data_IF_390262464673
#
_entry.id   IF_390262464673
#
_cell.length_a   1.000
_cell.length_b   1.000
_cell.length_c   1.000
_cell.angle_alpha   90.00
_cell.angle_beta   90.00
_cell.angle_gamma   90.00
#
_symmetry.space_group_name_H-M   'P 1'
#
loop_
_entity.id
_entity.type
_entity.pdbx_description
1 polymer ?
#
# COMPACT_ATOMS: atom_id res chain seq x y z
N UNK A 1 29.84 -14.01 -14.42
CA UNK A 1 28.48 -13.32 -14.70
C UNK A 1 26.80 -13.67 -14.34
N UNK A 2 26.99 -15.08 -14.64
CA UNK A 2 25.73 -15.83 -14.30
C UNK A 2 25.53 -15.48 -13.11
N UNK A 3 26.54 -16.37 -12.18
CA UNK A 3 26.07 -16.67 -10.66
C UNK A 3 26.33 -15.16 -10.24
N UNK A 4 26.87 -13.89 -10.56
CA UNK A 4 26.72 -12.72 -9.48
C UNK A 4 25.31 -11.96 -10.06
N UNK A 5 24.63 -12.85 -11.37
CA UNK A 5 23.14 -12.43 -11.47
C UNK A 5 22.10 -13.58 -10.71
N UNK A 6 22.39 -14.43 -10.72
CA UNK A 6 21.91 -15.22 -9.65
C UNK A 6 21.97 -14.96 -8.20
N UNK A 7 22.74 -14.47 -7.91
CA UNK A 7 23.07 -14.15 -6.67
C UNK A 7 22.22 -12.52 -5.80
N UNK A 8 22.31 -12.11 -6.93
CA UNK A 8 21.98 -10.32 -7.05
C UNK A 8 20.19 -10.99 -7.27
N UNK A 9 19.84 -11.80 -7.85
CA UNK A 9 18.03 -11.82 -8.15
C UNK A 9 17.55 -12.55 -6.90
N UNK A 10 18.04 -13.43 -6.07
CA UNK A 10 18.02 -14.13 -5.12
C UNK A 10 17.76 -13.21 -3.94
N UNK A 11 18.91 -12.21 -3.58
CA UNK A 11 19.03 -11.22 -2.40
C UNK A 11 17.61 -10.22 -3.32
N UNK A 12 17.94 -9.92 -3.83
CA UNK A 12 16.35 -8.92 -4.71
C UNK A 12 15.26 -9.47 -4.19
N UNK A 13 14.62 -10.76 -4.61
CA UNK A 13 13.20 -11.39 -4.04
C UNK A 13 13.44 -11.43 -2.26
N UNK A 14 14.53 -11.84 -1.49
CA UNK A 14 14.59 -12.26 -0.29
C UNK A 14 14.12 -10.71 0.25
N UNK A 15 15.05 -9.28 -0.42
CA UNK A 15 14.38 -7.94 0.41
C UNK A 15 13.46 -7.91 -0.03
N UNK A 16 12.72 -7.64 -1.26
CA UNK A 16 11.25 -7.15 -1.46
C UNK A 16 10.35 -8.24 -0.74
N UNK A 17 10.64 -9.37 -0.88
CA UNK A 17 9.25 -10.28 -0.06
C UNK A 17 8.88 -10.01 1.49
N UNK A 18 9.37 -9.82 2.26
CA UNK A 18 9.06 -9.39 3.81
C UNK A 18 8.44 -7.68 3.72
N UNK A 19 8.54 -7.15 2.87
CA UNK A 19 7.81 -6.04 2.80
C UNK A 19 6.40 -5.87 1.93
N UNK A 20 6.13 -6.51 1.02
CA UNK A 20 5.20 -7.42 0.08
C UNK A 20 4.53 -7.80 0.68
N UNK A 21 4.94 -8.39 1.90
CA UNK A 21 4.13 -9.47 3.08
C UNK A 21 3.49 -8.46 3.64
N UNK A 22 4.26 -7.53 4.30
CA UNK A 22 3.67 -7.03 5.14
C UNK A 22 2.52 -5.73 5.11
N UNK A 23 2.84 -5.05 3.89
CA UNK A 23 1.95 -4.88 2.90
C UNK A 23 0.14 -5.53 3.24
N UNK A 24 0.30 -6.50 2.17
CA UNK A 24 -0.46 -7.17 2.68
C UNK A 24 -1.09 -7.69 3.24
N UNK A 25 -0.69 -8.22 4.44
CA UNK A 25 -1.01 -8.37 5.82
C UNK A 25 -1.80 -7.17 6.42
N UNK A 26 -0.74 -5.74 6.45
CA UNK A 26 -1.26 -4.37 6.80
C UNK A 26 -3.16 -3.88 6.13
N UNK A 27 -3.03 -4.23 5.05
CA UNK A 27 -3.99 -4.02 4.14
C UNK A 27 -5.72 -4.87 4.24
N UNK A 28 -5.18 -6.46 4.14
CA UNK A 28 -6.31 -7.41 4.06
C UNK A 28 -6.65 -8.35 5.69
N UNK A 29 -4.93 -8.42 6.50
CA UNK A 29 -5.41 -9.05 7.21
C UNK A 29 -6.03 -8.25 8.20
N UNK A 30 -5.56 -6.74 8.57
CA UNK A 30 -5.65 -6.04 9.57
C UNK A 30 -6.60 -4.96 9.69
N UNK A 31 -7.18 -5.17 8.23
CA UNK A 31 -8.26 -4.14 8.19
C UNK A 31 -9.42 -4.75 8.64
N UNK A 32 -10.60 -4.13 9.42
CA UNK A 32 -11.91 -4.97 9.50
C UNK A 32 -13.21 -3.83 8.21
N UNK A 33 -13.82 -4.42 8.46
CA UNK A 33 -15.22 -3.25 7.54
C UNK A 33 -15.18 -2.40 8.09
N UNK A 34 -15.15 -1.70 8.87
CA UNK A 34 -15.12 -0.54 10.17
C UNK A 34 -14.28 0.45 9.47
N UNK A 35 -13.06 0.24 9.48
CA UNK A 35 -11.78 0.83 9.21
C UNK A 35 -12.15 0.93 7.26
N UNK A 36 -12.44 0.13 6.77
CA UNK A 36 -12.51 0.03 5.80
C UNK A 36 -13.40 1.07 4.74
N UNK A 37 -14.51 1.28 5.79
CA UNK A 37 -15.71 2.01 5.25
C UNK A 37 -15.68 3.84 5.73
N UNK A 38 -14.90 3.58 7.09
CA UNK A 38 -14.94 4.80 7.64
C UNK A 38 -13.70 5.77 7.10
N UNK A 39 -12.27 4.79 7.14
CA UNK A 39 -11.09 5.43 6.58
C UNK A 39 -11.21 6.90 6.04
N UNK A 40 -12.08 6.73 4.66
CA UNK A 40 -11.95 7.96 3.89
C UNK A 40 -12.45 9.38 4.81
N UNK A 41 -13.60 8.82 5.44
CA UNK A 41 -14.37 9.69 6.14
C UNK A 41 -13.71 10.48 6.99
N UNK A 42 -13.50 9.75 8.14
CA UNK A 42 -12.81 9.68 9.30
C UNK A 42 -11.25 9.75 9.57
N UNK A 43 -10.62 10.67 9.91
CA UNK A 43 -9.42 10.72 10.17
C UNK A 43 -9.23 10.07 11.75
N UNK A 44 -9.45 9.69 12.41
CA UNK A 44 -9.62 8.67 13.68
C UNK A 44 -9.41 7.28 12.78
N UNK A 45 -10.18 6.95 12.54
CA UNK A 45 -10.46 5.24 11.54
C UNK A 45 -8.83 5.10 10.94
N UNK A 46 -9.03 6.40 10.06
CA UNK A 46 -7.34 6.09 8.91
C UNK A 46 -6.16 6.12 9.36
N UNK A 47 -6.52 6.75 11.17
CA UNK A 47 -5.29 6.57 11.90
C UNK A 47 -4.72 5.03 12.53
N UNK A 48 -5.95 4.88 12.74
CA UNK A 48 -6.15 3.39 13.45
C UNK A 48 -5.63 2.50 12.48
N UNK A 49 -6.46 2.52 10.93
CA UNK A 49 -5.81 1.49 9.94
C UNK A 49 -4.80 1.69 9.74
N UNK A 50 -4.09 2.95 9.16
CA UNK A 50 -2.46 3.33 9.09
C UNK A 50 -2.10 2.45 9.99
N UNK A 51 -1.96 2.56 11.20
CA UNK A 51 -1.52 2.22 12.57
C UNK A 51 -0.99 1.01 12.61
N UNK A 52 -2.39 0.19 12.42
CA UNK A 52 -2.35 -1.46 12.72
C UNK A 52 -1.72 -1.80 10.99
N UNK A 53 -1.77 -1.33 10.06
CA UNK A 53 -1.37 -1.46 8.57
C UNK A 53 0.51 -1.64 8.82
N UNK A 54 0.93 -0.62 9.75
CA UNK A 54 2.13 -0.72 10.29
C UNK A 54 2.84 -1.52 10.84
N UNK A 55 2.13 -2.16 11.59
CA UNK A 55 2.78 -3.23 12.69
C UNK A 55 3.25 -4.47 12.11
N UNK A 56 3.04 -5.06 10.28
CA UNK A 56 3.85 -5.78 10.28
C UNK A 56 5.08 -5.26 9.75
N UNK A 57 5.13 -4.31 9.36
CA UNK A 57 6.37 -3.35 8.83
C UNK A 57 7.30 -3.35 10.04
N UNK A 58 7.12 -3.93 11.32
CA UNK A 58 8.18 -3.73 12.26
C UNK A 58 9.00 -4.98 12.59
N UNK A 59 8.47 -6.23 11.70
CA UNK A 59 9.29 -7.05 11.48
C UNK A 59 9.93 -7.51 10.35
N UNK A 60 10.20 -6.20 9.29
CA UNK A 60 11.09 -6.13 8.28
C UNK A 60 12.13 -5.02 8.83
N UNK A 61 12.99 -5.00 7.65
CA UNK A 61 14.57 -4.23 8.11
C UNK A 61 14.43 -2.30 7.61
N UNK A 62 13.21 -2.04 7.86
CA UNK A 62 12.79 -0.55 7.54
C UNK A 62 13.51 0.35 8.81
N UNK A 63 14.28 1.37 7.82
CA UNK A 63 14.50 2.31 8.94
C UNK A 63 13.58 3.27 9.55
N UNK A 64 13.64 4.20 10.79
CA UNK A 64 12.53 5.37 10.72
C UNK A 64 12.14 6.08 9.98
N UNK A 65 13.17 6.45 9.11
CA UNK A 65 12.61 7.52 7.96
C UNK A 65 11.66 7.06 6.94
N UNK A 66 12.45 5.44 6.75
CA UNK A 66 11.30 4.68 5.70
C UNK A 66 9.90 4.66 6.22
N UNK A 67 10.05 4.04 7.58
CA UNK A 67 8.50 3.97 8.52
C UNK A 67 7.90 4.68 8.25
N UNK A 68 8.03 6.02 8.76
CA UNK A 68 7.51 7.35 8.54
C UNK A 68 6.65 7.66 7.16
N UNK A 69 7.78 7.62 6.03
CA UNK A 69 7.35 7.99 4.58
C UNK A 69 6.07 6.90 4.48
N UNK A 70 6.59 5.68 4.57
CA UNK A 70 5.48 5.19 4.47
C UNK A 70 3.98 4.91 5.23
N UNK A 71 4.32 5.16 6.08
CA UNK A 71 3.11 5.76 7.15
C UNK A 71 2.51 6.86 6.31
N UNK A 72 3.09 8.05 6.25
CA UNK A 72 2.00 9.47 5.80
C UNK A 72 1.75 8.86 4.46
N UNK A 73 2.39 8.24 3.21
CA UNK A 73 1.81 7.98 2.28
C UNK A 73 0.44 7.23 2.55
N UNK A 74 0.92 6.09 2.81
CA UNK A 74 -0.64 5.32 3.11
C UNK A 74 -1.83 6.40 3.69
N UNK A 75 -1.60 6.57 4.77
CA UNK A 75 -2.56 7.47 5.79
C UNK A 75 -3.13 8.57 4.74
N UNK A 76 -2.36 9.72 3.58
CA UNK A 76 -2.73 10.92 2.92
C UNK A 76 -3.57 9.31 1.52
N UNK A 77 -3.25 8.72 0.90
CA UNK A 77 -3.57 7.50 -0.14
C UNK A 77 -4.79 7.55 0.55
N UNK A 78 -5.36 7.01 1.77
CA UNK A 78 -6.38 6.62 1.91
C UNK A 78 -7.28 7.20 2.55
N UNK A 79 -6.79 8.49 3.45
CA UNK A 79 -8.01 9.52 3.84
C UNK A 79 -8.23 10.33 2.95
N UNK A 80 -7.42 10.24 1.53
CA UNK A 80 -8.36 11.19 0.41
C UNK A 80 -9.05 11.03 -0.34
N UNK A 81 -9.11 11.63 -1.64
CA UNK A 81 -9.84 10.85 -2.75
C UNK A 81 -8.89 10.82 -3.80
N UNK A 82 -8.11 10.37 -3.67
CA UNK A 82 -6.64 10.49 -4.65
C UNK A 82 -7.13 8.99 -5.32
N UNK A 83 -7.33 8.09 -5.55
CA UNK A 83 -7.54 6.93 -6.33
C UNK A 83 -8.84 7.37 -7.20
N UNK A 84 -9.49 8.04 -6.11
CA UNK A 84 -11.02 7.97 -7.06
C UNK A 84 -10.88 9.23 -8.23
N UNK A 85 -9.94 10.07 -7.75
CA UNK A 85 -9.59 11.18 -8.73
C UNK A 85 -8.34 11.16 -10.02
N UNK A 86 -7.65 9.92 -9.57
CA UNK A 86 -6.96 9.38 -10.35
C UNK A 86 -7.53 8.59 -11.66
N UNK A 87 -8.50 7.62 -11.49
CA UNK A 87 -9.10 6.80 -12.14
C UNK A 87 -9.92 7.52 -13.06
N UNK A 88 -11.02 8.48 -12.28
CA UNK A 88 -11.55 9.52 -13.14
C UNK A 88 -11.03 10.70 -14.62
N UNK A 89 -9.41 10.95 -13.87
CA UNK A 89 -8.68 11.58 -15.13
C UNK A 89 -8.37 10.33 -15.96
N UNK A 90 -7.52 9.44 -15.72
CA UNK A 90 -6.78 8.68 -16.69
C UNK A 90 -8.42 8.25 -17.37
N UNK A 91 -9.52 8.29 -16.56
CA UNK A 91 -10.43 7.38 -17.86
C UNK A 91 -10.56 6.14 -17.25
N UNK A 92 -9.90 5.09 -16.25
CA UNK A 92 -10.05 4.36 -15.59
C UNK A 92 -11.03 3.58 -14.60
N UNK A 93 -11.56 2.18 -14.91
CA UNK A 93 -12.84 1.38 -14.40
C UNK A 93 -13.61 2.69 -13.83
N UNK A 94 -13.92 3.87 -14.60
CA UNK A 94 -15.10 4.70 -14.41
C UNK A 94 -16.58 3.51 -14.71
N UNK A 95 -16.87 3.13 -15.56
CA UNK A 95 -17.71 1.91 -15.58
C UNK A 95 -18.17 1.18 -14.73
N UNK A 96 -17.25 1.02 -13.46
CA UNK A 96 -17.78 -0.10 -12.35
C UNK A 96 -18.48 0.48 -11.50
N UNK A 97 -18.07 2.21 -11.69
CA UNK A 97 -18.74 2.98 -10.43
C UNK A 97 -20.57 3.27 -10.85
N UNK A 98 -20.93 2.61 -11.90
CA UNK A 98 -22.45 2.36 -12.18
C UNK A 98 -23.36 1.27 -12.20
N UNK A 99 -22.66 0.35 -11.36
CA UNK A 99 -23.01 -1.01 -11.02
C UNK A 99 -22.74 -1.22 -9.85
N UNK A 100 -24.03 -1.93 -9.31
CA UNK A 100 -23.99 -2.00 -7.72
C UNK A 100 -22.88 -3.27 -7.37
N UNK A 101 -22.09 -3.70 -8.21
CA UNK A 101 -20.48 -4.40 -7.67
C UNK A 101 -19.90 -3.35 -6.88
N UNK A 102 -18.41 -4.06 -6.47
CA UNK A 102 -17.73 -3.77 -5.75
C UNK A 102 -16.74 -3.35 -6.93
N UNK A 103 -16.24 -1.93 -6.68
CA UNK A 103 -15.09 -1.76 -7.26
C UNK A 103 -13.92 -1.97 -7.70
N UNK A 104 -13.83 -2.95 -8.11
CA UNK A 104 -12.38 -4.08 -7.71
C UNK A 104 -11.37 -3.43 -8.93
N UNK A 105 -11.96 -2.81 -9.62
CA UNK A 105 -10.17 -1.64 -10.46
C UNK A 105 -9.91 -0.88 -9.65
N UNK A 106 -10.72 -0.17 -8.97
CA UNK A 106 -10.18 1.31 -8.04
C UNK A 106 -9.40 0.42 -6.55
N UNK A 107 -9.65 -1.05 -5.87
CA UNK A 107 -8.90 -1.29 -5.57
C UNK A 107 -7.44 -2.05 -5.74
N UNK A 108 -7.54 -2.72 -7.18
CA UNK A 108 -6.16 -2.48 -7.66
C UNK A 108 -5.14 -1.31 -7.74
N UNK A 109 -5.97 -0.29 -8.52
CA UNK A 109 -4.76 0.95 -8.40
C UNK A 109 -4.59 1.19 -7.47
N UNK A 110 -5.59 1.22 -5.79
CA UNK A 110 -5.13 1.17 -5.00
C UNK A 110 -4.00 0.91 -4.40
N UNK A 111 -3.99 -0.71 -4.73
CA UNK A 111 -2.92 -1.69 -4.13
C UNK A 111 -1.20 -1.24 -4.83
N UNK A 112 -1.48 -0.91 -6.43
CA UNK A 112 -0.58 -0.70 -6.99
C UNK A 112 0.45 0.46 -6.41
N UNK A 113 -0.71 1.69 -6.35
CA UNK A 113 -0.12 2.85 -5.72
C UNK A 113 0.92 2.65 -4.26
N UNK A 114 0.11 2.05 -3.43
CA UNK A 114 0.62 1.85 -2.14
C UNK A 114 2.32 0.69 -2.11
N UNK A 115 2.00 -0.08 -2.92
CA UNK A 115 3.41 -1.15 -3.70
C UNK A 115 4.34 -0.26 -3.85
N UNK A 116 3.88 0.08 -4.94
CA UNK A 116 5.10 1.32 -5.76
C UNK A 116 5.53 2.29 -4.92
N UNK A 117 5.15 3.01 -3.80
CA UNK A 117 5.22 3.79 -2.87
C UNK A 117 6.44 3.20 -1.96
N UNK A 118 6.20 1.93 -1.42
CA UNK A 118 6.91 0.45 -0.59
C UNK A 118 7.97 0.72 -1.11
N UNK A 119 7.94 -0.03 -2.66
CA UNK A 119 9.36 -0.27 -2.95
C UNK A 119 10.03 1.36 -3.65
N UNK A 120 9.54 2.44 -4.05
CA UNK A 120 10.33 3.85 -3.97
C UNK A 120 11.21 3.81 -3.07
N UNK A 121 10.54 3.89 -1.52
CA UNK A 121 10.93 4.17 -0.38
C UNK A 121 12.08 3.31 -0.14
N UNK A 122 12.31 1.42 0.14
CA UNK A 122 12.72 0.93 0.38
C UNK A 122 14.18 1.21 -0.94
N UNK A 123 14.09 1.50 -1.77
CA UNK A 123 14.63 1.62 -2.77
C UNK A 123 15.98 2.84 -2.83
N UNK A 124 15.20 4.09 -2.43
CA UNK A 124 15.97 5.31 -2.20
C UNK A 124 16.03 6.79 -1.48
N UNK A 125 15.32 5.60 -0.58
CA UNK A 125 15.25 6.36 0.98
C UNK A 125 16.15 5.81 2.61
N UNK A 126 16.31 4.46 1.78
CA UNK A 126 17.34 3.21 3.00
C UNK A 126 18.93 4.16 3.49
#
# INVERSE_FOLDING_TARGET
MQMLAEVNKESMLGFALPWLLAHFIGDYLLQNDWMAVNKKKSSLACTIHVTLYMLPFLLTELTIIQFILVYAQHWIQDRTKFISWWCKTMGSFQAELKTPALPWGHFIVDNIFHVIWVWVVVQYFG
#
